data_IF_987602998939
#
_entry.id   IF_987602998939
#
_cell.length_a   1.000
_cell.length_b   1.000
_cell.length_c   1.000
_cell.angle_alpha   90.00
_cell.angle_beta   90.00
_cell.angle_gamma   90.00
#
_symmetry.space_group_name_H-M   'P 1'
#
loop_
_entity.id
_entity.type
_entity.pdbx_description
1 polymer ?
#
# COMPACT_ATOMS: atom_id res chain seq x y z
N UNK A 1 23.90 19.67 20.35
CA UNK A 1 22.55 19.93 21.31
C UNK A 1 22.37 21.39 20.98
N UNK A 2 22.99 22.15 21.32
CA UNK A 2 22.96 23.88 21.44
C UNK A 2 22.74 23.96 19.47
N UNK A 3 23.85 23.67 19.34
CA UNK A 3 23.12 23.97 17.01
C UNK A 3 21.97 23.50 16.61
N UNK A 4 21.76 22.29 17.40
CA UNK A 4 20.73 21.54 16.98
C UNK A 4 19.39 22.25 17.44
N UNK A 5 19.24 22.77 18.66
CA UNK A 5 17.99 23.73 19.17
C UNK A 5 18.11 25.22 17.93
N UNK A 6 19.19 25.43 17.89
CA UNK A 6 19.63 26.64 16.74
C UNK A 6 19.13 26.20 15.16
N UNK A 7 19.22 25.05 14.75
CA UNK A 7 18.64 24.79 13.79
C UNK A 7 16.96 24.40 13.76
N UNK A 8 16.89 23.71 14.90
CA UNK A 8 15.08 23.94 14.52
C UNK A 8 14.31 25.34 14.68
N UNK A 9 14.75 26.19 15.66
CA UNK A 9 14.42 27.43 15.00
C UNK A 9 14.43 28.44 14.17
N UNK A 10 16.16 28.03 13.10
CA UNK A 10 16.33 28.41 12.30
C UNK A 10 15.49 28.16 11.11
N UNK A 11 14.82 26.78 11.08
CA UNK A 11 14.19 26.03 10.06
C UNK A 11 12.43 26.71 10.11
N UNK A 12 12.18 26.85 11.36
CA UNK A 12 10.79 27.42 12.28
C UNK A 12 10.21 28.94 11.18
N UNK A 13 11.88 29.74 11.37
CA UNK A 13 11.87 31.23 10.79
C UNK A 13 11.99 31.22 9.39
N UNK A 14 11.98 29.96 8.75
CA UNK A 14 12.67 30.00 7.24
C UNK A 14 14.21 30.60 6.77
N UNK A 15 14.78 30.68 7.91
CA UNK A 15 16.57 31.55 8.13
C UNK A 15 17.07 30.55 6.88
N UNK A 16 16.94 30.08 5.32
CA UNK A 16 17.83 29.27 4.55
C UNK A 16 19.63 29.16 4.84
N UNK A 17 20.18 30.57 4.85
CA UNK A 17 20.99 30.71 4.92
C UNK A 17 22.03 30.24 6.64
N UNK A 18 21.13 30.32 7.64
CA UNK A 18 21.63 29.82 8.77
C UNK A 18 21.11 28.39 8.93
N UNK A 19 20.04 27.66 8.45
CA UNK A 19 20.22 26.39 8.20
C UNK A 19 21.51 25.95 7.59
N UNK A 20 22.19 26.44 6.56
CA UNK A 20 23.22 25.91 5.68
C UNK A 20 24.35 26.19 6.73
N UNK A 21 24.52 27.00 7.05
CA UNK A 21 25.22 27.71 8.36
C UNK A 21 26.04 26.26 9.74
N UNK A 22 24.32 25.83 9.98
CA UNK A 22 23.99 25.13 11.29
C UNK A 22 24.74 23.83 10.76
N UNK A 23 23.97 23.12 9.57
CA UNK A 23 24.25 21.90 9.22
C UNK A 23 26.04 21.62 8.64
N UNK A 24 26.61 22.48 8.11
CA UNK A 24 27.77 22.69 7.62
C UNK A 24 28.53 22.80 8.82
N UNK A 25 28.28 23.55 10.02
CA UNK A 25 29.10 23.56 11.51
C UNK A 25 28.82 22.07 11.89
N UNK A 26 27.74 20.77 11.87
CA UNK A 26 27.51 19.86 12.09
C UNK A 26 26.32 19.74 13.17
N UNK A 27 25.60 20.46 12.86
CA UNK A 27 23.79 20.45 14.07
C UNK A 27 23.06 18.97 13.29
N UNK A 28 22.81 18.45 14.00
CA UNK A 28 21.95 17.24 13.66
C UNK A 28 20.89 17.31 13.29
N UNK A 29 20.49 17.60 11.81
CA UNK A 29 19.48 17.45 10.98
C UNK A 29 18.46 16.38 11.51
N UNK A 30 18.45 15.62 12.42
CA UNK A 30 17.56 14.30 12.77
C UNK A 30 17.19 14.49 14.25
N UNK A 31 17.24 15.77 14.72
CA UNK A 31 17.63 16.08 16.08
C UNK A 31 15.89 16.68 16.53
N UNK A 32 15.32 15.77 17.53
CA UNK A 32 14.38 16.45 18.25
C UNK A 32 14.50 17.54 19.48
N UNK A 33 13.76 18.65 19.32
CA UNK A 33 13.48 19.55 19.76
C UNK A 33 12.76 19.23 21.11
N UNK A 34 12.45 20.54 22.19
CA UNK A 34 11.95 19.84 23.42
C UNK A 34 10.04 19.61 23.35
N UNK A 35 9.62 20.18 22.24
CA UNK A 35 8.42 19.71 21.99
C UNK A 35 7.95 18.03 21.00
N UNK A 36 9.51 17.63 20.84
CA UNK A 36 9.27 16.36 19.68
C UNK A 36 9.02 16.56 18.44
N UNK A 37 9.71 17.91 18.10
CA UNK A 37 9.76 18.10 16.61
C UNK A 37 11.21 18.43 15.78
N UNK A 38 11.11 18.07 14.76
CA UNK A 38 12.57 17.91 13.84
C UNK A 38 12.65 19.27 13.36
N UNK A 39 13.66 19.76 12.81
CA UNK A 39 13.70 21.22 11.55
C UNK A 39 13.11 20.93 10.45
N UNK A 40 12.53 19.44 9.91
CA UNK A 40 12.06 19.31 8.72
C UNK A 40 10.62 19.32 8.89
N UNK A 41 10.01 18.98 10.09
CA UNK A 41 8.69 19.14 10.76
C UNK A 41 8.64 20.83 10.48
N UNK A 42 8.98 21.56 11.45
CA UNK A 42 9.01 23.15 11.67
C UNK A 42 9.23 23.88 10.54
N UNK A 43 10.29 23.03 9.60
CA UNK A 43 9.72 24.10 8.31
C UNK A 43 8.73 23.56 7.34
N UNK A 44 8.30 22.57 7.51
CA UNK A 44 6.87 21.93 6.84
C UNK A 44 5.56 22.44 7.29
N UNK A 45 5.56 22.67 8.31
CA UNK A 45 4.58 23.41 9.44
C UNK A 45 4.47 25.01 8.91
N UNK A 46 5.59 25.44 8.78
CA UNK A 46 5.68 26.88 8.64
C UNK A 46 5.76 27.08 6.61
N UNK A 47 5.52 26.38 5.96
CA UNK A 47 5.68 26.54 4.33
C UNK A 47 7.02 26.77 4.03
N UNK A 48 7.82 26.52 4.59
CA UNK A 48 9.45 27.08 4.27
C UNK A 48 10.05 25.98 3.23
N UNK A 49 9.61 25.76 2.22
CA UNK A 49 10.00 24.91 0.45
C UNK A 49 11.37 24.94 0.62
N UNK A 50 12.17 26.11 0.29
CA UNK A 50 13.72 26.05 0.55
C UNK A 50 14.32 25.10 1.38
N UNK A 51 13.76 25.68 2.98
CA UNK A 51 14.36 25.12 3.93
C UNK A 51 14.21 23.49 3.61
N UNK A 52 12.85 22.95 3.74
CA UNK A 52 12.84 21.70 3.73
C UNK A 52 13.68 20.67 2.83
N UNK A 53 13.61 21.58 1.09
CA UNK A 53 14.78 20.82 0.32
C UNK A 53 15.94 20.51 1.11
N UNK A 54 16.60 21.89 1.67
CA UNK A 54 17.69 22.15 1.92
C UNK A 54 18.26 20.85 3.41
N UNK A 55 17.14 20.54 3.82
CA UNK A 55 17.19 19.77 5.14
C UNK A 55 17.25 18.09 4.43
N UNK A 56 16.56 18.11 3.39
CA UNK A 56 16.37 16.95 2.55
C UNK A 56 17.65 16.03 2.54
N UNK A 57 18.18 16.97 1.46
CA UNK A 57 19.63 17.36 0.98
C UNK A 57 20.68 17.04 1.79
N UNK A 58 20.44 17.59 3.17
CA UNK A 58 21.70 17.27 4.15
C UNK A 58 21.29 15.86 4.99
N UNK A 59 20.15 14.90 4.77
CA UNK A 59 19.53 13.77 5.45
C UNK A 59 18.81 13.74 6.13
N UNK A 60 17.84 14.52 6.51
CA UNK A 60 16.62 14.70 7.21
C UNK A 60 16.11 13.81 7.06
N UNK A 61 15.84 13.07 7.99
CA UNK A 61 14.35 11.79 7.63
C UNK A 61 13.15 12.15 7.06
N UNK A 62 12.64 11.80 5.88
CA UNK A 62 11.33 12.30 5.37
C UNK A 62 10.52 11.97 6.70
N UNK A 63 10.14 10.72 6.91
CA UNK A 63 9.56 9.66 7.50
C UNK A 63 9.64 9.66 8.90
N UNK A 64 10.48 10.48 9.67
CA UNK A 64 10.77 10.94 11.20
C UNK A 64 8.93 10.94 11.84
N UNK A 65 8.51 10.64 12.75
CA UNK A 65 7.19 11.11 13.56
C UNK A 65 7.24 11.69 14.85
N UNK A 66 6.76 12.54 14.87
CA UNK A 66 6.03 13.44 16.14
C UNK A 66 5.76 12.76 17.28
N UNK A 67 5.21 13.16 18.75
CA UNK A 67 4.96 12.61 19.54
C UNK A 67 3.38 12.39 19.48
N UNK A 68 2.75 12.71 18.53
CA UNK A 68 1.60 12.64 17.92
C UNK A 68 1.60 11.76 16.37
N UNK A 69 2.58 11.42 16.12
CA UNK A 69 2.56 10.22 15.06
C UNK A 69 2.16 10.80 13.56
N UNK A 70 2.41 12.38 13.48
CA UNK A 70 2.67 13.35 12.51
C UNK A 70 4.05 13.22 12.12
N UNK A 71 4.17 13.31 10.50
CA UNK A 71 5.32 13.32 9.85
C UNK A 71 5.44 15.00 9.36
N UNK A 72 6.70 15.25 9.19
CA UNK A 72 6.82 16.43 8.81
C UNK A 72 5.56 16.54 7.09
N UNK A 73 5.08 15.67 6.37
CA UNK A 73 4.50 15.49 5.24
C UNK A 73 3.13 16.02 5.85
N UNK A 74 2.36 15.50 6.79
CA UNK A 74 1.49 15.27 7.66
C UNK A 74 1.44 17.11 7.78
N UNK A 75 1.95 17.72 8.78
CA UNK A 75 2.45 19.01 9.00
C UNK A 75 2.04 19.74 7.90
N UNK A 76 2.59 19.72 6.50
CA UNK A 76 2.66 20.79 5.32
C UNK A 76 1.15 20.52 5.30
N UNK A 77 0.60 19.17 4.65
CA UNK A 77 -0.36 19.30 4.62
C UNK A 77 -1.92 20.02 5.32
N UNK A 78 -1.40 19.52 6.64
CA UNK A 78 -2.52 19.95 7.86
C UNK A 78 -2.70 21.71 7.49
N UNK A 79 -1.49 22.09 7.29
CA UNK A 79 -1.54 23.99 7.17
C UNK A 79 -1.63 24.35 5.77
N UNK A 80 -2.05 23.41 4.77
CA UNK A 80 -2.46 23.82 3.43
C UNK A 80 -0.88 24.09 2.36
N UNK A 81 0.44 23.79 2.81
CA UNK A 81 1.57 23.85 2.56
C UNK A 81 1.93 22.88 0.94
N UNK A 82 1.41 23.19 -0.02
CA UNK A 82 1.22 22.22 -0.91
C UNK A 82 2.88 21.79 -1.61
N UNK A 83 3.46 23.36 -1.91
CA UNK A 83 4.84 23.08 -2.40
C UNK A 83 5.52 21.75 -1.17
N UNK A 84 5.66 22.39 0.32
CA UNK A 84 6.93 21.78 0.89
C UNK A 84 6.44 20.10 0.99
N UNK A 85 4.87 19.67 0.27
CA UNK A 85 4.51 18.92 0.43
C UNK A 85 4.58 17.76 -0.29
N UNK A 86 4.72 18.43 -1.50
CA UNK A 86 5.13 17.79 -2.80
C UNK A 86 6.74 17.79 -3.07
N UNK A 87 7.20 18.06 -2.10
CA UNK A 87 8.95 18.51 -2.14
C UNK A 87 9.10 16.61 -1.44
N UNK A 88 8.01 16.98 0.35
CA UNK A 88 8.26 15.67 1.03
C UNK A 88 8.25 14.60 0.24
N UNK A 89 6.70 14.62 -0.83
CA UNK A 89 6.42 13.22 -1.14
C UNK A 89 7.20 12.60 -2.36
N UNK A 90 8.11 13.60 -3.13
CA UNK A 90 9.01 13.03 -4.21
C UNK A 90 10.56 12.52 -3.16
N UNK A 91 10.73 13.59 -1.96
CA UNK A 91 12.07 12.37 -1.20
C UNK A 91 11.66 11.54 -0.63
N UNK A 92 10.06 10.89 -0.14
CA UNK A 92 10.19 9.70 -0.35
C UNK A 92 10.22 8.69 -0.79
N UNK A 93 9.91 9.06 -2.11
CA UNK A 93 9.34 7.87 -3.34
C UNK A 93 10.47 7.62 -4.01
N UNK A 94 11.77 8.93 -3.73
CA UNK A 94 13.11 8.69 -3.94
C UNK A 94 13.63 7.84 -2.96
N UNK A 95 13.47 7.98 -1.69
CA UNK A 95 14.65 7.39 -1.04
C UNK A 95 13.81 5.34 -0.76
N UNK A 96 12.70 5.58 -1.32
CA UNK A 96 12.16 4.03 -1.43
C UNK A 96 12.62 3.63 -2.28
N UNK A 97 12.71 4.08 -3.39
CA UNK A 97 13.12 3.40 -5.01
C UNK A 97 14.83 3.18 -4.60
N UNK A 98 15.12 3.71 -3.79
CA UNK A 98 16.93 3.79 -3.43
C UNK A 98 16.86 2.42 -2.85
N UNK A 99 16.49 2.54 -1.65
CA UNK A 99 16.43 1.34 -0.55
C UNK A 99 16.08 0.08 -1.07
N UNK A 100 14.50 -0.03 -1.91
CA UNK A 100 14.58 -1.16 -2.43
C UNK A 100 15.34 -1.57 -3.50
N UNK A 101 16.23 -0.64 -4.38
CA UNK A 101 16.87 -1.15 -5.01
C UNK A 101 18.15 -2.01 -4.42
N UNK A 102 18.38 -1.56 -3.29
CA UNK A 102 19.50 -1.86 -2.41
C UNK A 102 19.26 -3.78 -1.76
N UNK A 103 17.68 -3.92 -1.00
CA UNK A 103 17.21 -4.81 -0.67
C UNK A 103 16.91 -5.73 -1.62
N UNK A 104 16.68 -4.95 -2.88
CA UNK A 104 16.56 -6.45 -3.70
C UNK A 104 18.37 -6.88 -4.08
N UNK A 105 19.27 -6.07 -3.91
CA UNK A 105 20.68 -6.39 -4.13
C UNK A 105 21.58 -7.50 -3.08
N UNK A 106 20.53 -7.19 -1.85
CA UNK A 106 21.25 -7.89 -0.83
C UNK A 106 20.51 -9.20 -0.51
N UNK A 107 18.93 -8.99 -0.99
CA UNK A 107 18.16 -10.40 -0.50
C UNK A 107 18.19 -11.69 -1.34
N UNK A 108 19.29 -12.06 -2.09
CA UNK A 108 19.45 -12.97 -2.78
C UNK A 108 19.13 -14.30 -1.80
N UNK A 109 19.25 -14.09 -0.55
CA UNK A 109 18.99 -14.99 0.59
C UNK A 109 17.45 -14.66 1.18
N UNK A 110 16.42 -15.78 0.54
CA UNK A 110 15.38 -15.73 1.25
C UNK A 110 15.19 -15.70 2.86
N UNK A 111 14.45 -14.69 3.45
CA UNK A 111 13.91 -15.13 4.60
C UNK A 111 12.40 -15.62 4.34
N UNK A 112 11.95 -16.32 4.59
CA UNK A 112 11.23 -16.94 4.06
C UNK A 112 9.73 -16.80 4.67
N UNK A 113 8.64 -16.53 3.83
CA UNK A 113 7.14 -16.73 3.98
C UNK A 113 6.61 -17.64 4.66
N UNK A 114 7.52 -18.50 5.20
CA UNK A 114 6.98 -19.80 5.72
C UNK A 114 6.07 -19.96 6.84
N UNK A 115 5.90 -18.40 7.57
CA UNK A 115 5.52 -18.19 8.96
C UNK A 115 3.77 -18.17 8.57
N UNK A 116 3.13 -17.59 7.82
CA UNK A 116 1.86 -18.07 7.16
C UNK A 116 1.05 -18.89 6.56
N UNK A 117 1.64 -19.96 5.76
CA UNK A 117 1.14 -21.13 5.22
C UNK A 117 0.88 -22.45 5.80
N UNK A 118 1.88 -21.78 7.25
CA UNK A 118 1.84 -23.28 8.12
C UNK A 118 1.46 -23.03 9.60
N UNK A 119 0.62 -21.64 9.36
CA UNK A 119 -0.11 -20.99 10.37
C UNK A 119 -1.66 -21.49 10.68
N UNK A 120 -2.23 -21.71 11.78
CA UNK A 120 -3.82 -21.87 11.83
C UNK A 120 -4.43 -20.68 12.04
N UNK A 121 -5.64 -20.73 11.39
CA UNK A 121 -6.23 -19.47 10.83
C UNK A 121 -7.67 -20.01 11.34
N UNK A 122 -8.45 -18.95 11.56
CA UNK A 122 -9.76 -18.73 12.58
C UNK A 122 -10.73 -18.35 12.18
N UNK A 123 -12.04 -18.59 11.78
CA UNK A 123 -12.64 -17.91 11.04
C UNK A 123 -13.69 -17.35 11.85
N UNK A 124 -14.55 -16.39 11.82
CA UNK A 124 -16.03 -15.85 12.27
C UNK A 124 -16.77 -15.23 11.28
N UNK A 125 -17.71 -14.73 11.55
CA UNK A 125 -18.55 -14.36 10.75
C UNK A 125 -18.66 -13.23 10.27
N UNK A 126 -17.83 -12.33 10.90
CA UNK A 126 -16.87 -11.16 10.63
C UNK A 126 -15.56 -10.84 10.37
N UNK A 127 -14.74 -11.62 10.40
CA UNK A 127 -13.31 -11.84 10.21
C UNK A 127 -12.55 -13.33 9.95
N UNK A 128 -11.13 -13.41 9.78
CA UNK A 128 -10.14 -14.10 9.15
C UNK A 128 -9.10 -13.82 9.95
N UNK A 129 -8.42 -14.60 10.89
CA UNK A 129 -7.26 -14.22 11.61
C UNK A 129 -6.53 -15.32 11.47
N UNK A 130 -5.18 -14.78 12.13
CA UNK A 130 -4.05 -15.71 11.90
C UNK A 130 -3.88 -15.90 13.79
N UNK A 131 -2.89 -17.16 13.95
CA UNK A 131 -2.52 -17.44 15.04
C UNK A 131 -2.47 -16.78 16.11
N UNK A 132 -1.81 -15.35 16.19
CA UNK A 132 -1.26 -14.35 16.60
C UNK A 132 -2.50 -13.44 16.67
N UNK A 133 -3.68 -13.49 16.37
CA UNK A 133 -5.00 -12.63 16.25
C UNK A 133 -4.35 -11.57 15.58
N UNK A 134 -3.55 -11.33 14.54
CA UNK A 134 -3.97 -10.47 13.59
C UNK A 134 -4.96 -10.70 11.86
N UNK A 135 -5.72 -9.65 12.01
CA UNK A 135 -6.47 -9.86 11.07
C UNK A 135 -6.15 -10.11 9.61
N UNK A 136 -6.19 -11.48 9.08
CA UNK A 136 -6.13 -11.43 7.44
C UNK A 136 -7.42 -11.03 6.29
N UNK A 137 -8.51 -11.00 7.00
CA UNK A 137 -9.32 -10.13 6.20
C UNK A 137 -10.63 -9.99 6.72
N UNK A 138 -11.36 -8.76 6.74
CA UNK A 138 -12.45 -8.12 7.74
C UNK A 138 -13.75 -7.86 6.61
N UNK A 139 -15.06 -8.08 7.62
CA UNK A 139 -16.09 -7.54 6.63
C UNK A 139 -16.30 -6.21 6.48
N UNK A 140 -15.46 -5.01 7.13
CA UNK A 140 -15.63 -3.94 6.51
C UNK A 140 -15.02 -3.56 5.92
N UNK A 141 -14.29 -4.31 4.76
CA UNK A 141 -13.79 -4.31 3.29
C UNK A 141 -14.90 -4.72 2.73
N UNK A 142 -15.82 -5.13 2.68
CA UNK A 142 -16.91 -5.28 1.76
C UNK A 142 -17.39 -4.29 0.59
N UNK A 143 -17.41 -2.88 1.01
CA UNK A 143 -17.82 -2.37 0.28
C UNK A 143 -16.68 -1.92 -0.47
N UNK A 144 -15.18 -2.21 -0.49
CA UNK A 144 -14.16 -1.82 -1.05
C UNK A 144 -14.09 -2.94 -1.84
N UNK A 145 -14.03 -4.23 -1.69
CA UNK A 145 -14.26 -5.67 -2.51
C UNK A 145 -15.02 -5.13 -3.25
N UNK A 146 -16.62 -5.08 -3.23
CA UNK A 146 -17.53 -4.53 -4.08
C UNK A 146 -17.05 -3.72 -4.66
N UNK A 147 -16.50 -2.10 -5.03
CA UNK A 147 -16.14 -1.57 -5.89
C UNK A 147 -14.95 -2.01 -6.49
N UNK A 148 -13.65 -3.03 -6.28
CA UNK A 148 -12.87 -3.66 -6.72
C UNK A 148 -13.19 -4.73 -8.10
N UNK A 149 -14.53 -5.28 -7.12
CA UNK A 149 -15.34 -6.30 -8.74
C UNK A 149 -15.53 -5.67 -9.66
N UNK A 150 -16.65 -4.17 -9.05
CA UNK A 150 -16.93 -3.59 -10.48
C UNK A 150 -15.98 -2.96 -11.25
N UNK A 151 -14.82 -2.63 -10.77
CA UNK A 151 -13.50 -1.94 -11.78
C UNK A 151 -12.99 -3.15 -12.86
N UNK A 152 -12.71 -4.50 -11.87
CA UNK A 152 -12.01 -5.78 -12.76
C UNK A 152 -13.05 -6.16 -13.89
N UNK A 153 -14.34 -6.79 -13.33
CA UNK A 153 -15.43 -7.22 -14.19
C UNK A 153 -15.73 -5.78 -15.20
N UNK A 154 -15.59 -4.42 -15.89
CA UNK A 154 -15.95 -3.57 -16.23
C UNK A 154 -16.18 -4.51 -17.57
N UNK A 155 -15.42 -5.15 -18.23
CA UNK A 155 -15.19 -5.88 -19.45
C UNK A 155 -15.73 -6.91 -19.70
N UNK A 156 -16.14 -7.58 -18.77
CA UNK A 156 -16.72 -8.86 -18.53
C UNK A 156 -15.47 -9.78 -18.48
N UNK A 157 -15.38 -11.04 -19.41
CA UNK A 157 -14.72 -11.62 -19.76
C UNK A 157 -14.27 -12.49 -18.77
N UNK A 158 -13.02 -13.23 -18.59
CA UNK A 158 -11.50 -13.94 -17.62
C UNK A 158 -11.38 -13.08 -16.53
N UNK A 159 -11.80 -13.55 -15.32
CA UNK A 159 -11.28 -12.56 -14.41
C UNK A 159 -10.60 -13.41 -13.81
N UNK A 160 -9.66 -13.18 -12.75
CA UNK A 160 -8.43 -13.36 -11.93
C UNK A 160 -8.85 -13.38 -10.65
N UNK A 161 -8.56 -13.53 -9.46
CA UNK A 161 -8.40 -13.61 -8.28
C UNK A 161 -6.83 -14.01 -7.84
N UNK A 162 -6.09 -13.36 -7.20
CA UNK A 162 -4.80 -13.68 -6.20
C UNK A 162 -4.97 -13.39 -4.95
N UNK A 163 -5.75 -14.65 -3.90
CA UNK A 163 -6.05 -14.28 -2.62
C UNK A 163 -7.41 -14.82 -2.54
N UNK A 164 -8.00 -15.67 -1.87
CA UNK A 164 -9.07 -15.89 -1.95
C UNK A 164 -9.80 -15.26 -0.48
N UNK A 165 -9.18 -15.54 0.60
CA UNK A 165 -9.19 -15.02 2.23
C UNK A 165 -10.94 -15.28 2.45
N UNK A 166 -11.76 -14.31 2.53
CA UNK A 166 -12.69 -14.85 2.90
C UNK A 166 -13.80 -14.52 1.79
N UNK A 167 -13.38 -14.78 0.67
CA UNK A 167 -14.37 -14.86 -0.68
C UNK A 167 -15.23 -13.33 -1.00
N UNK A 168 -14.76 -12.61 -0.41
CA UNK A 168 -15.81 -11.37 -0.36
C UNK A 168 -15.48 -10.43 -1.70
N UNK A 169 -14.25 -10.86 -2.07
CA UNK A 169 -14.61 -9.54 -3.60
C UNK A 169 -15.17 -11.01 -4.78
N UNK A 170 -14.34 -11.96 -4.92
CA UNK A 170 -15.22 -13.13 -5.24
C UNK A 170 -16.62 -13.40 -5.17
N UNK A 171 -16.99 -13.32 -4.10
CA UNK A 171 -18.85 -13.44 -4.03
C UNK A 171 -18.93 -12.24 -4.98
N UNK A 172 -18.83 -11.02 -4.86
CA UNK A 172 -18.75 -9.62 -5.41
C UNK A 172 -18.88 -9.87 -7.41
N UNK A 173 -17.85 -10.62 -7.20
CA UNK A 173 -17.21 -10.90 -8.64
C UNK A 173 -18.36 -11.35 -9.79
N UNK A 174 -18.57 -13.15 -8.65
CA UNK A 174 -19.77 -13.41 -9.33
C UNK A 174 -21.09 -12.86 -9.58
N UNK A 175 -21.54 -11.88 -8.97
CA UNK A 175 -22.79 -10.95 -9.57
C UNK A 175 -23.02 -10.76 -11.24
N UNK A 176 -21.36 -10.48 -11.16
CA UNK A 176 -20.97 -10.11 -12.84
C UNK A 176 -21.17 -10.82 -13.96
N UNK A 177 -21.07 -12.21 -13.40
CA UNK A 177 -21.55 -13.45 -14.13
C UNK A 177 -20.74 -13.57 -15.20
N UNK A 178 -19.04 -13.66 -14.62
CA UNK A 178 -17.82 -13.30 -15.66
C UNK A 178 -17.78 -14.92 -16.55
N UNK A 179 -17.36 -15.18 -17.32
CA UNK A 179 -17.11 -15.97 -18.31
C UNK A 179 -16.56 -17.05 -17.66
N UNK A 180 -15.18 -17.05 -17.22
CA UNK A 180 -14.44 -17.35 -16.07
C UNK A 180 -13.86 -16.85 -14.76
N UNK A 181 -13.77 -16.99 -14.00
CA UNK A 181 -13.87 -16.67 -12.83
C UNK A 181 -12.32 -17.83 -11.99
N UNK A 182 -10.83 -17.46 -12.23
CA UNK A 182 -9.94 -17.80 -11.58
C UNK A 182 -9.73 -17.36 -10.41
N UNK A 183 -9.75 -18.41 -9.19
CA UNK A 183 -8.88 -18.09 -7.67
C UNK A 183 -7.56 -18.70 -7.65
N UNK A 184 -7.05 -17.92 -7.43
CA UNK A 184 -5.19 -18.40 -6.65
C UNK A 184 -5.17 -18.25 -4.85
N UNK A 185 -5.23 -19.69 -4.65
CA UNK A 185 -5.47 -19.75 -2.99
C UNK A 185 -4.27 -20.35 -2.92
N UNK A 186 -3.31 -20.27 -1.49
CA UNK A 186 -2.02 -20.51 -1.01
C UNK A 186 -2.35 -21.50 0.39
N UNK A 187 -3.36 -20.67 1.20
CA UNK A 187 -3.44 -20.92 2.52
C UNK A 187 -4.18 -22.70 2.58
N UNK A 188 -3.63 -23.55 2.98
CA UNK A 188 -4.48 -24.97 2.97
C UNK A 188 -6.04 -24.39 3.71
N UNK A 189 -6.04 -24.48 4.95
CA UNK A 189 -6.95 -24.17 5.87
C UNK A 189 -8.24 -23.45 4.77
N UNK A 190 -8.06 -21.86 4.06
CA UNK A 190 -9.00 -21.59 3.11
C UNK A 190 -8.87 -21.76 2.22
N UNK A 191 -8.67 -22.79 1.93
CA UNK A 191 -8.88 -23.60 0.57
C UNK A 191 -9.46 -25.19 0.73
N UNK A 192 -9.31 -25.27 1.81
CA UNK A 192 -10.56 -26.41 2.48
C UNK A 192 -11.74 -26.16 2.56
N UNK A 193 -11.57 -24.42 3.31
CA UNK A 193 -12.94 -24.03 3.27
C UNK A 193 -14.03 -23.74 2.23
N UNK A 194 -13.06 -23.18 1.17
CA UNK A 194 -13.17 -23.07 -0.07
C UNK A 194 -14.41 -24.43 -0.91
N UNK A 195 -13.37 -25.06 -0.97
CA UNK A 195 -14.46 -26.59 -1.07
C UNK A 195 -15.78 -26.67 -0.31
N UNK A 196 -15.76 -26.97 0.97
CA UNK A 196 -16.94 -27.11 1.75
C UNK A 196 -17.87 -26.07 1.68
N UNK A 197 -17.59 -24.74 1.37
CA UNK A 197 -18.81 -23.73 0.87
C UNK A 197 -18.74 -23.84 -0.33
N UNK A 198 -18.55 -24.86 -1.03
CA UNK A 198 -18.96 -25.26 -2.64
C UNK A 198 -18.26 -24.23 -3.77
N UNK A 199 -17.12 -23.30 -3.56
CA UNK A 199 -16.43 -22.55 -4.38
C UNK A 199 -16.02 -23.79 -5.86
N UNK A 200 -15.44 -24.90 -5.40
CA UNK A 200 -15.09 -26.26 -6.10
C UNK A 200 -15.90 -26.84 -7.31
N UNK A 201 -17.39 -26.52 -6.98
CA UNK A 201 -18.67 -26.75 -7.65
C UNK A 201 -19.23 -26.16 -8.64
N UNK A 202 -18.47 -24.21 -8.68
CA UNK A 202 -19.42 -23.28 -9.79
C UNK A 202 -18.40 -23.63 -11.14
N UNK A 203 -19.68 -23.64 -12.06
CA UNK A 203 -19.00 -24.18 -13.22
C UNK A 203 -18.31 -23.33 -14.15
N UNK A 204 -18.18 -21.85 -13.76
CA UNK A 204 -17.24 -21.00 -14.01
C UNK A 204 -16.10 -20.82 -13.22
N UNK A 205 -16.04 -21.19 -11.95
CA UNK A 205 -14.58 -20.94 -11.39
C UNK A 205 -13.81 -22.00 -11.47
N UNK A 206 -12.38 -21.38 -11.32
CA UNK A 206 -11.44 -22.07 -11.33
C UNK A 206 -10.31 -22.52 -10.30
N UNK A 207 -10.23 -23.26 -9.32
CA UNK A 207 -9.47 -22.66 -8.34
C UNK A 207 -8.06 -23.48 -8.72
N UNK A 208 -7.30 -22.47 -8.38
CA UNK A 208 -5.61 -23.30 -8.59
C UNK A 208 -4.88 -23.01 -7.32
N UNK A 209 -4.67 -24.14 -6.52
CA UNK A 209 -3.51 -24.26 -5.03
C UNK A 209 -2.29 -23.85 -4.90
N UNK A 210 -1.92 -23.50 -4.47
CA UNK A 210 -0.59 -22.77 -4.18
C UNK A 210 -0.49 -20.98 -3.96
N UNK A 211 0.96 -20.97 -3.91
CA UNK A 211 1.38 -19.29 -3.99
C UNK A 211 1.58 -18.92 -5.34
N UNK A 212 0.73 -18.07 -5.57
CA UNK A 212 1.00 -17.44 -6.98
C UNK A 212 2.08 -17.24 -7.74
N UNK A 213 3.14 -17.58 -6.99
CA UNK A 213 4.80 -17.14 -7.51
C UNK A 213 4.87 -19.06 -7.92
N UNK A 214 4.42 -19.84 -7.53
CA UNK A 214 4.58 -21.54 -7.76
C UNK A 214 3.92 -21.64 -9.21
N UNK A 215 2.71 -20.64 -8.90
CA UNK A 215 1.30 -21.34 -10.31
C UNK A 215 1.20 -20.56 -11.22
N UNK A 216 1.63 -19.54 -11.16
CA UNK A 216 2.28 -18.33 -12.24
C UNK A 216 2.29 -19.36 -13.72
N UNK A 217 2.90 -20.24 -14.40
CA UNK A 217 3.17 -20.55 -15.45
C UNK A 217 1.54 -21.66 -16.00
N UNK A 218 0.79 -21.72 -14.46
CA UNK A 218 -0.39 -22.45 -14.80
C UNK A 218 -1.66 -21.16 -15.22
N UNK A 219 -1.02 -19.74 -14.88
CA UNK A 219 -2.23 -18.35 -15.20
C UNK A 219 -2.07 -18.39 -16.81
N UNK A 220 -3.48 -17.51 -17.10
CA UNK A 220 -3.82 -17.74 -18.55
C UNK A 220 -3.44 -15.77 -18.55
N UNK A 221 -4.05 -15.58 -19.80
CA UNK A 221 -4.34 -14.04 -19.56
C UNK A 221 -5.38 -13.45 -19.67
N UNK A 222 -5.83 -12.59 -18.31
CA UNK A 222 -7.35 -12.56 -18.06
C UNK A 222 -7.69 -10.64 -18.63
N UNK A 223 -9.13 -10.55 -18.65
CA UNK A 223 -10.13 -9.69 -18.83
C UNK A 223 -9.66 -8.41 -17.55
N UNK A 224 -9.73 -9.21 -16.85
CA UNK A 224 -9.81 -8.87 -14.87
C UNK A 224 -9.05 -9.13 -14.11
N UNK A 225 -7.95 -8.55 -13.43
CA UNK A 225 -6.94 -9.08 -12.48
C UNK A 225 -7.36 -8.34 -11.43
N UNK A 226 -7.76 -8.87 -9.61
CA UNK A 226 -7.53 -8.56 -8.82
C UNK A 226 -6.11 -9.35 -7.76
N UNK A 227 -5.71 -8.54 -6.91
CA UNK A 227 -4.71 -8.98 -6.21
C UNK A 227 -4.58 -8.45 -5.13
N UNK A 228 -5.09 -9.33 -3.70
CA UNK A 228 -5.48 -8.97 -2.75
C UNK A 228 -4.80 -10.35 -1.45
N UNK A 229 -3.16 -10.46 -1.14
CA UNK A 229 -2.51 -11.40 -0.43
C UNK A 229 -2.52 -11.19 0.78
N UNK A 230 -1.97 -11.81 1.72
CA UNK A 230 -1.76 -11.66 3.02
C UNK A 230 -0.28 -12.28 3.41
N UNK A 231 0.02 -11.57 4.41
CA UNK A 231 1.80 -12.13 4.47
C UNK A 231 3.00 -11.73 3.80
N UNK A 232 2.25 -10.57 2.92
CA UNK A 232 3.08 -10.56 1.54
C UNK A 232 3.52 -8.97 1.97
N UNK A 233 4.72 -8.37 1.55
CA UNK A 233 5.31 -7.29 1.66
C UNK A 233 5.48 -6.77 0.21
N UNK A 234 5.62 -5.49 0.14
CA UNK A 234 5.59 -4.17 -0.99
C UNK A 234 6.27 -5.22 -2.18
N UNK A 235 7.73 -6.03 -2.01
CA UNK A 235 8.82 -6.10 -3.24
C UNK A 235 7.79 -7.27 -3.82
N UNK A 236 6.50 -8.25 -2.86
CA UNK A 236 6.22 -9.61 -3.52
C UNK A 236 5.07 -8.52 -4.16
N UNK A 237 4.22 -7.91 -4.21
CA UNK A 237 3.07 -6.80 -5.15
C UNK A 237 3.83 -6.18 -6.42
N UNK A 238 5.48 -5.56 -5.92
CA UNK A 238 6.01 -5.40 -6.76
C UNK A 238 6.71 -6.24 -7.78
N UNK A 239 6.66 -7.40 -7.50
CA UNK A 239 6.87 -8.39 -8.14
C UNK A 239 5.89 -9.13 -9.35
N UNK A 240 4.79 -9.11 -8.73
CA UNK A 240 3.20 -9.36 -8.98
C UNK A 240 3.08 -8.55 -10.09
N UNK A 241 3.47 -7.15 -10.22
CA UNK A 241 2.98 -5.85 -11.28
C UNK A 241 4.40 -6.65 -12.15
N UNK A 242 5.63 -7.16 -12.36
CA UNK A 242 6.44 -7.50 -13.46
C UNK A 242 5.50 -8.53 -14.50
N UNK A 243 4.32 -9.36 -14.19
CA UNK A 243 3.96 -10.49 -14.76
C UNK A 243 2.36 -9.86 -15.63
N UNK A 244 2.19 -8.49 -14.83
CA UNK A 244 0.78 -8.15 -15.53
C UNK A 244 1.26 -7.88 -16.83
N UNK A 245 2.12 -7.88 -17.31
CA UNK A 245 2.41 -7.59 -19.42
C UNK A 245 1.97 -8.98 -20.15
N UNK A 246 1.98 -10.28 -19.35
CA UNK A 246 1.99 -11.47 -19.83
C UNK A 246 0.39 -12.25 -19.23
N UNK A 247 -0.10 -11.19 -18.17
CA UNK A 247 -1.80 -11.79 -17.48
C UNK A 247 -2.19 -10.97 -17.72
N UNK A 248 -2.32 -9.52 -18.23
CA UNK A 248 -3.24 -8.74 -18.51
C UNK A 248 -3.47 -8.23 -19.79
N UNK A 249 -4.72 -9.18 -20.00
CA UNK A 249 -5.65 -8.60 -21.76
C UNK A 249 -5.15 -7.02 -22.09
N UNK A 250 -5.23 -6.33 -23.97
CA UNK A 250 -5.11 -5.05 -23.65
C UNK A 250 -6.58 -4.90 -23.46
N UNK A 251 -6.83 -3.99 -22.91
CA UNK A 251 -8.29 -3.11 -22.51
C UNK A 251 -8.49 -3.75 -21.00
N UNK A 252 -7.86 -4.86 -20.54
CA UNK A 252 -8.26 -5.25 -19.33
C UNK A 252 -8.04 -4.57 -17.95
N UNK A 253 -9.02 -4.97 -17.20
CA UNK A 253 -8.37 -3.69 -15.65
C UNK A 253 -7.35 -4.60 -14.30
N UNK A 254 -6.64 -3.95 -14.10
CA UNK A 254 -6.15 -4.36 -13.16
C UNK A 254 -6.05 -3.63 -11.96
N UNK A 255 -6.38 -4.12 -10.11
CA UNK A 255 -6.78 -3.78 -9.18
C UNK A 255 -5.97 -4.18 -8.23
N UNK A 256 -5.78 -3.70 -7.20
CA UNK A 256 -5.46 -4.47 -5.91
C UNK A 256 -5.55 -3.83 -4.68
N UNK A 257 -5.69 -4.48 -3.48
CA UNK A 257 -5.91 -3.85 -2.15
C UNK A 257 -4.84 -3.42 -1.58
N UNK A 258 -4.93 -1.79 -1.92
CA UNK A 258 -4.00 -0.81 -1.27
C UNK A 258 -3.57 -0.31 -0.33
N UNK A 259 -3.49 -1.36 0.86
CA UNK A 259 -3.04 -1.16 2.08
C UNK A 259 -2.07 -0.68 2.16
N UNK A 260 -1.24 -0.68 1.79
CA UNK A 260 0.10 0.16 2.15
C UNK A 260 0.46 1.37 3.05
N UNK A 261 0.66 1.32 4.38
CA UNK A 261 1.12 2.70 4.96
C UNK A 261 -0.81 3.18 5.63
N UNK A 262 -1.56 2.00 5.75
CA UNK A 262 -2.94 2.10 6.44
C UNK A 262 -3.02 3.09 7.52
N UNK A 263 -1.60 3.12 8.11
CA UNK A 263 -1.88 3.54 9.56
C UNK A 263 -1.78 5.58 9.75
N UNK A 264 -0.80 5.29 8.60
CA UNK A 264 -0.44 6.83 8.23
C UNK A 264 -0.69 7.72 6.87
N UNK A 265 -1.51 8.95 7.03
CA UNK A 265 -1.82 9.04 5.17
C UNK A 265 -1.06 9.84 4.82
N UNK A 266 0.49 10.43 4.85
CA UNK A 266 1.50 11.46 4.53
C UNK A 266 2.36 9.95 4.22
N UNK A 267 2.27 8.92 4.54
CA UNK A 267 2.97 7.56 4.02
C UNK A 267 2.47 6.73 3.05
N UNK A 268 1.16 6.90 2.97
CA UNK A 268 -0.03 5.94 2.24
C UNK A 268 0.30 6.79 1.18
N UNK A 269 -0.23 8.43 1.35
CA UNK A 269 0.60 8.56 -0.44
C UNK A 269 2.05 8.65 -1.44
N UNK A 270 2.34 8.30 -0.29
CA UNK A 270 4.02 8.44 -1.12
C UNK A 270 4.00 6.74 -1.22
N UNK A 271 3.41 5.74 -1.55
CA UNK A 271 3.70 4.72 -1.42
C UNK A 271 2.34 4.56 -2.32
N UNK A 272 1.67 5.33 -2.85
CA UNK A 272 0.58 5.44 -3.77
C UNK A 272 1.13 6.01 -4.99
N UNK A 273 2.01 7.13 -4.54
CA UNK A 273 2.85 7.49 -5.96
C UNK A 273 3.31 6.60 -6.35
N UNK A 274 4.98 6.02 -5.38
CA UNK A 274 5.26 5.32 -5.67
C UNK A 274 5.00 4.07 -7.11
N UNK A 275 3.70 2.97 -6.34
CA UNK A 275 3.51 2.00 -6.91
C UNK A 275 2.79 2.84 -8.53
N UNK A 276 2.01 4.00 -8.49
CA UNK A 276 1.87 4.51 -9.86
C UNK A 276 3.21 4.70 -11.15
N UNK A 277 4.11 5.03 -9.99
CA UNK A 277 5.11 5.12 -11.19
C UNK A 277 5.76 3.80 -11.34
N UNK A 278 6.04 3.02 -10.60
CA UNK A 278 6.45 1.95 -11.28
C UNK A 278 5.59 1.21 -12.04
N UNK A 279 3.95 1.08 -11.84
CA UNK A 279 3.12 0.65 -13.03
C UNK A 279 3.24 1.55 -14.18
N UNK A 280 3.65 2.95 -14.02
CA UNK A 280 3.66 3.46 -15.37
C UNK A 280 5.02 3.32 -16.11
N UNK A 281 6.21 2.79 -15.83
CA UNK A 281 7.54 2.52 -16.01
C UNK A 281 7.21 0.85 -16.73
N UNK A 282 5.68 0.07 -16.59
CA UNK A 282 5.48 -0.80 -17.23
C UNK A 282 4.34 -1.07 -18.32
N UNK A 283 3.79 0.28 -18.36
CA UNK A 283 2.91 0.88 -19.85
C UNK A 283 1.55 0.74 -18.86
N UNK A 284 1.20 1.36 -17.69
CA UNK A 284 0.01 1.14 -16.98
C UNK A 284 -0.42 2.62 -16.57
N UNK A 285 -1.50 2.87 -16.65
CA UNK A 285 -1.56 4.24 -15.95
C UNK A 285 -2.27 3.70 -14.76
N UNK A 286 -2.72 4.22 -13.61
CA UNK A 286 -3.25 4.08 -12.10
C UNK A 286 -3.87 5.58 -11.63
N UNK A 287 -5.21 5.03 -12.01
CA UNK A 287 -6.18 6.18 -10.85
C UNK A 287 -6.74 5.63 -9.72
N UNK A 288 -6.37 6.54 -9.06
CA UNK A 288 -6.59 6.43 -7.40
C UNK A 288 -8.37 6.81 -7.20
N UNK A 289 -9.24 6.23 -7.06
CA UNK A 289 -10.35 6.98 -6.71
C UNK A 289 -10.86 6.30 -5.09
N UNK A 290 -11.15 7.69 -4.65
CA UNK A 290 -11.41 8.17 -3.55
C UNK A 290 -12.38 7.13 -2.74
N UNK A 291 -12.60 5.99 -1.84
CA UNK A 291 -14.07 5.66 -0.85
C UNK A 291 -13.45 6.13 0.37
N UNK A 292 -14.61 6.49 1.08
CA UNK A 292 -14.98 7.35 2.10
C UNK A 292 -14.99 5.90 3.00
N UNK A 293 -14.15 5.98 4.04
CA UNK A 293 -14.09 4.73 4.95
C UNK A 293 -14.63 5.02 6.77
N UNK A 294 -14.42 6.00 6.54
CA UNK A 294 -14.75 6.57 8.04
C UNK A 294 -15.93 6.00 8.74
N UNK A 295 -16.93 5.85 7.97
CA UNK A 295 -18.49 5.16 8.39
C UNK A 295 -17.98 3.42 8.84
N UNK A 296 -17.17 3.17 8.40
CA UNK A 296 -17.40 1.50 8.42
C UNK A 296 -15.98 1.18 9.45
N UNK A 297 -15.73 2.11 10.09
CA UNK A 297 -14.07 2.33 10.76
C UNK A 297 -14.42 2.17 12.68
N UNK A 298 -15.70 2.02 12.92
CA UNK A 298 -15.97 2.17 14.18
C UNK A 298 -14.76 1.02 15.68
N UNK A 299 -14.81 1.27 16.58
CA UNK A 299 -13.88 0.40 17.32
C UNK A 299 -14.10 -0.43 18.04
N UNK A 300 -15.60 -1.27 17.44
CA UNK A 300 -16.02 -2.40 17.80
C UNK A 300 -15.59 -3.19 16.40
N UNK A 301 -15.14 -2.65 15.79
CA UNK A 301 -14.31 -3.82 14.43
C UNK A 301 -13.10 -4.06 14.73
N UNK A 302 -12.60 -3.66 15.35
CA UNK A 302 -11.18 -3.74 15.86
C UNK A 302 -11.24 -4.63 17.01
N UNK A 303 -12.11 -4.96 17.74
CA UNK A 303 -12.49 -5.49 19.07
C UNK A 303 -11.43 -7.51 18.58
N UNK A 304 -10.61 -7.50 19.83
CA UNK A 304 -9.79 -8.93 19.42
C UNK A 304 -8.76 -9.26 18.36
N UNK A 305 -8.88 -7.43 17.66
CA UNK A 305 -7.55 -7.38 16.57
C UNK A 305 -6.20 -6.95 17.36
N UNK A 306 -5.13 -7.52 17.43
CA UNK A 306 -3.53 -6.77 17.94
C UNK A 306 -3.30 -5.80 17.44
N UNK A 307 -3.85 -5.29 16.32
CA UNK A 307 -3.14 -4.00 15.32
C UNK A 307 -4.40 -3.63 14.38
N UNK A 308 -4.50 -2.42 14.36
CA UNK A 308 -5.26 -1.57 13.05
C UNK A 308 -4.62 -1.72 12.14
N UNK A 309 -4.32 -2.25 11.07
CA UNK A 309 -4.18 -2.05 9.88
C UNK A 309 -4.23 -0.99 8.88
N UNK A 310 -5.56 -0.50 9.49
CA UNK A 310 -6.29 0.85 8.43
C UNK A 310 -7.03 2.01 9.41
N UNK A 311 -6.58 3.29 9.37
CA UNK A 311 -6.56 3.83 10.15
C UNK A 311 -7.28 6.06 9.57
N UNK A 312 -6.96 5.58 8.12
CA UNK A 312 -7.68 6.62 7.18
C UNK A 312 -9.19 6.24 6.71
N UNK A 313 -9.37 7.98 6.77
CA UNK A 313 -10.75 8.39 6.58
C UNK A 313 -11.08 7.74 5.42
N UNK A 314 -10.08 7.63 4.51
CA UNK A 314 -10.32 7.41 3.15
C UNK A 314 -9.42 6.48 2.03
N UNK A 315 -10.32 4.96 1.73
CA UNK A 315 -9.29 4.08 0.83
C UNK A 315 -9.47 4.91 -0.83
N UNK A 316 -8.03 4.59 -1.33
CA UNK A 316 -7.84 5.46 -2.33
C UNK A 316 -8.09 3.77 -3.40
N UNK A 317 -8.90 3.65 -4.36
CA UNK A 317 -8.97 2.24 -4.95
C UNK A 317 -7.91 2.10 -6.30
N UNK A 318 -6.98 1.39 -6.34
CA UNK A 318 -6.24 1.61 -7.71
C UNK A 318 -7.35 0.89 -8.65
N UNK A 319 -7.77 1.16 -9.98
CA UNK A 319 -7.62 1.12 -11.40
C UNK A 319 -6.48 1.36 -12.06
N UNK A 320 -6.64 0.56 -12.44
CA UNK A 320 -4.77 0.41 -13.37
C UNK A 320 -5.21 -0.58 -15.23
N UNK A 321 -4.79 0.35 -15.70
CA UNK A 321 -5.44 0.14 -17.25
C UNK A 321 -4.06 0.01 -18.24
N UNK A 322 -3.47 -0.68 -19.32
CA UNK A 322 -2.50 -0.23 -19.88
C UNK A 322 -2.64 0.70 -20.90
N UNK A 323 -1.50 1.67 -20.78
CA UNK A 323 -1.70 2.88 -21.80
C UNK A 323 -1.13 2.29 -23.03
N UNK A 324 -2.38 2.69 -23.59
CA UNK A 324 -2.65 2.67 -25.55
C UNK A 324 -1.36 3.52 -26.11
N UNK A 325 -0.48 2.38 -26.64
CA UNK A 325 0.25 3.27 -27.92
C UNK A 325 -0.89 4.01 -28.22
N UNK A 326 -0.63 5.24 -28.24
CA UNK A 326 -1.63 6.29 -28.72
C UNK A 326 -1.61 6.58 -30.36
N UNK A 327 -2.77 6.49 -31.30
CA UNK A 327 -2.52 6.26 -32.79
C UNK A 327 -1.75 7.25 -33.15
#
# INVERSE_FOLDING_TARGET
MEQSKQLCLAAKNGEVERVKTLKDAGADVSYFDDHGLTPLMHAAREGHSVVVRTLLEAGAPWNALSPLNLSAGDFAMEAGHQEAFEILVNAGIQAELILGTIARRTNKAGDSQEDYLDDRVSFSENKLMDSNSKAVMMAWEKPLMEAHAKAVCSGGGHILNIGFGMGLVDGAIQQYSPISHTIVEAHPEVYERMLQTGWGKKNNVKIVFGRWQDVLPQLESYDGIFFDTYGEYYEDLREFHQHLPRLLKPGGVYSFFNGLCGGNAFFHVVYCNLVSLELESLGYSTQLIPLPVKDCLGEEVWEGIKHKYWQLDTYYLPVCQCLQDGE
#
